data_IF_944277156213
#
_entry.id   IF_944277156213
#
_cell.length_a   1.000
_cell.length_b   1.000
_cell.length_c   1.000
_cell.angle_alpha   90.00
_cell.angle_beta   90.00
_cell.angle_gamma   90.00
#
_symmetry.space_group_name_H-M   'P 1'
#
loop_
_entity.id
_entity.type
_entity.pdbx_description
1 polymer ?
#
# COMPACT_ATOMS: atom_id res chain seq x y z
N UNK A 1 14.64 -12.17 -14.58
CA UNK A 1 15.10 -11.04 -14.76
C UNK A 1 16.33 -9.88 -14.37
N UNK A 2 16.26 -9.95 -13.35
CA UNK A 2 16.93 -8.78 -12.55
C UNK A 2 18.57 -9.76 -11.92
N UNK A 3 17.92 -10.97 -11.73
CA UNK A 3 19.93 -11.69 -11.26
C UNK A 3 20.17 -12.50 -12.77
N UNK A 4 20.08 -12.02 -14.21
CA UNK A 4 20.86 -11.92 -15.09
C UNK A 4 21.57 -10.78 -15.77
N UNK A 5 21.97 -9.85 -14.61
CA UNK A 5 22.82 -8.81 -15.02
C UNK A 5 23.68 -8.94 -13.71
N UNK A 6 25.01 -8.98 -14.52
CA UNK A 6 25.85 -9.49 -13.15
C UNK A 6 26.30 -7.84 -12.43
N UNK A 7 25.81 -6.61 -12.85
CA UNK A 7 25.53 -5.45 -11.96
C UNK A 7 24.63 -4.89 -11.19
N UNK A 8 23.66 -6.03 -11.26
CA UNK A 8 22.69 -5.98 -10.03
C UNK A 8 22.53 -6.85 -8.64
N UNK A 9 23.01 -6.76 -7.70
CA UNK A 9 22.66 -7.23 -6.25
C UNK A 9 21.46 -7.16 -5.82
N UNK A 10 21.03 -8.64 -5.59
CA UNK A 10 19.61 -8.20 -5.23
C UNK A 10 19.63 -9.26 -3.81
N UNK A 11 19.04 -8.51 -2.74
CA UNK A 11 18.67 -8.56 -1.17
C UNK A 11 17.47 -9.19 -1.16
N UNK A 12 17.08 -10.61 -1.11
CA UNK A 12 15.78 -10.67 -0.52
C UNK A 12 15.74 -11.14 0.90
N UNK A 13 14.86 -10.85 1.24
CA UNK A 13 13.81 -11.22 2.84
C UNK A 13 15.34 -10.23 3.68
N UNK A 14 15.34 -9.05 3.29
CA UNK A 14 15.93 -7.97 3.74
C UNK A 14 15.36 -6.64 4.09
N UNK A 15 15.99 -6.42 5.66
CA UNK A 15 14.67 -5.03 5.90
C UNK A 15 15.80 -4.05 5.89
N UNK A 16 15.68 -3.01 5.46
CA UNK A 16 16.62 -1.64 5.74
C UNK A 16 16.01 -1.30 7.23
N UNK A 17 16.80 -1.40 8.15
CA UNK A 17 16.26 -0.79 9.40
C UNK A 17 16.74 1.09 9.32
N UNK A 18 18.04 1.10 9.07
CA UNK A 18 18.18 2.42 9.23
C UNK A 18 18.77 3.38 8.20
N UNK A 19 18.86 4.33 7.32
CA UNK A 19 19.20 5.45 6.60
C UNK A 19 20.01 6.53 7.14
N UNK A 20 21.08 6.73 6.39
CA UNK A 20 21.59 7.98 7.57
C UNK A 20 22.42 8.89 6.23
N UNK A 21 22.18 10.33 6.32
CA UNK A 21 22.60 11.03 4.92
C UNK A 21 24.26 11.14 5.32
N UNK A 22 25.30 10.94 4.57
CA UNK A 22 26.69 11.34 4.90
C UNK A 22 26.83 13.05 4.41
N UNK A 23 27.83 13.44 5.03
CA UNK A 23 28.53 14.75 5.34
C UNK A 23 29.16 15.38 3.96
N UNK A 24 29.54 14.05 3.23
CA UNK A 24 30.08 14.32 1.95
C UNK A 24 29.11 13.82 0.85
N UNK A 25 28.04 13.55 0.80
CA UNK A 25 26.94 13.44 0.05
C UNK A 25 26.82 12.00 0.15
N UNK A 26 25.75 11.31 -0.30
CA UNK A 26 25.28 9.63 -0.57
C UNK A 26 24.97 9.22 0.89
N UNK A 27 24.47 7.71 1.12
CA UNK A 27 24.17 7.79 2.01
C UNK A 27 24.91 5.84 2.93
N UNK A 28 24.66 5.71 4.03
CA UNK A 28 24.86 4.98 4.60
C UNK A 28 23.64 4.04 5.56
N UNK A 29 23.08 3.09 4.63
CA UNK A 29 22.03 2.18 4.94
C UNK A 29 22.28 0.85 6.03
N UNK A 30 21.80 0.72 7.06
CA UNK A 30 21.84 -0.66 7.87
C UNK A 30 20.80 -1.62 7.31
N UNK A 31 21.09 -2.71 7.26
CA UNK A 31 20.15 -3.91 6.84
C UNK A 31 20.48 -4.75 7.83
N UNK A 32 19.11 -5.65 7.74
CA UNK A 32 18.68 -7.27 8.42
C UNK A 32 18.73 -8.36 8.10
N UNK A 33 19.00 -9.24 7.50
CA UNK A 33 18.40 -10.75 6.98
C UNK A 33 18.87 -11.93 7.67
N UNK A 34 18.20 -13.07 7.22
CA UNK A 34 18.25 -14.23 8.30
C UNK A 34 20.01 -14.93 8.09
N UNK A 35 20.20 -14.44 6.70
CA UNK A 35 21.50 -15.19 6.26
C UNK A 35 22.75 -14.52 7.09
N UNK A 36 22.64 -12.91 6.80
CA UNK A 36 23.69 -12.35 7.42
C UNK A 36 24.26 -11.55 8.72
N UNK A 37 21.89 -11.68 9.34
CA UNK A 37 22.00 -10.97 10.26
C UNK A 37 22.24 -9.46 10.03
N UNK A 38 22.87 -8.48 10.90
CA UNK A 38 22.82 -7.18 10.28
C UNK A 38 24.44 -6.62 9.77
N UNK A 39 23.88 -6.16 8.52
CA UNK A 39 24.97 -5.60 7.87
C UNK A 39 24.76 -4.05 7.40
N UNK A 40 26.06 -3.59 6.30
CA UNK A 40 25.66 -2.08 5.82
C UNK A 40 26.16 -1.73 4.85
N UNK A 41 25.61 -0.91 3.86
CA UNK A 41 25.94 -0.91 2.05
C UNK A 41 26.05 0.77 1.95
N UNK A 42 26.98 1.50 1.55
CA UNK A 42 27.09 2.67 1.19
C UNK A 42 26.81 3.13 -0.11
N UNK A 43 25.39 4.02 -0.54
CA UNK A 43 25.56 4.29 -1.63
C UNK A 43 25.29 6.18 -2.45
N UNK A 44 25.73 6.44 -3.41
CA UNK A 44 26.04 7.56 -3.72
C UNK A 44 24.38 8.47 -4.14
N UNK A 45 23.73 7.71 -4.52
CA UNK A 45 21.94 7.46 -4.50
C UNK A 45 21.18 6.72 -4.30
N UNK A 46 19.88 6.97 -3.90
CA UNK A 46 19.00 6.27 -2.99
C UNK A 46 17.60 5.84 -3.71
N UNK A 47 17.06 5.40 -4.29
CA UNK A 47 15.45 5.07 -4.41
C UNK A 47 14.79 4.89 -3.61
N UNK A 48 13.74 5.50 -3.19
CA UNK A 48 12.93 4.80 -2.38
C UNK A 48 11.47 4.79 -3.49
N UNK A 49 11.38 2.81 -3.62
CA UNK A 49 10.18 2.31 -4.04
C UNK A 49 9.42 1.28 -3.59
N UNK A 50 9.23 1.29 -1.83
CA UNK A 50 9.02 1.21 -1.32
C UNK A 50 7.23 0.61 -1.13
N UNK A 51 6.46 0.92 -2.37
CA UNK A 51 5.09 0.86 -2.04
C UNK A 51 4.12 2.11 -1.40
N UNK A 52 3.29 0.97 -0.99
CA UNK A 52 2.15 1.56 -0.65
C UNK A 52 1.54 0.29 0.80
N UNK A 53 1.16 1.04 1.68
CA UNK A 53 0.62 -0.13 3.14
C UNK A 53 -1.22 0.64 2.90
N UNK A 54 -1.92 -0.80 3.32
CA UNK A 54 -3.44 -0.52 3.58
C UNK A 54 -3.56 0.27 4.86
N UNK A 55 -4.71 1.15 4.78
CA UNK A 55 -5.36 1.35 5.81
C UNK A 55 -6.02 0.52 6.50
N UNK A 56 -5.97 0.46 8.16
CA UNK A 56 -6.48 -0.16 9.09
C UNK A 56 -7.44 0.47 9.99
N UNK A 57 -8.59 -0.57 10.46
CA UNK A 57 -9.65 0.15 11.18
C UNK A 57 -9.92 1.28 12.18
N UNK A 58 -8.38 1.58 12.57
CA UNK A 58 -8.13 2.37 13.33
C UNK A 58 -7.95 3.82 12.79
N UNK A 59 -7.54 3.56 11.51
CA UNK A 59 -6.79 4.75 10.78
C UNK A 59 -8.52 5.06 10.00
N UNK A 60 -9.45 5.13 10.16
CA UNK A 60 -10.47 5.29 9.58
C UNK A 60 -11.54 5.11 10.79
N UNK A 61 -11.16 4.94 12.14
CA UNK A 61 -12.09 5.53 13.36
C UNK A 61 -12.76 4.38 13.59
N UNK A 62 -12.70 2.98 13.02
CA UNK A 62 -13.69 2.06 13.61
C UNK A 62 -13.82 1.97 14.93
N UNK A 63 -14.76 1.74 15.88
CA UNK A 63 -14.58 1.77 17.22
C UNK A 63 -14.98 -0.06 17.52
N UNK A 64 -15.42 0.15 19.12
CA UNK A 64 -15.70 -1.41 19.72
C UNK A 64 -14.83 -2.24 19.39
N UNK A 65 -15.57 -3.55 20.30
CA UNK A 65 -14.29 -4.97 20.38
C UNK A 65 -12.89 -5.28 19.19
N UNK A 66 -12.23 -5.59 19.59
CA UNK A 66 -10.98 -5.87 18.84
C UNK A 66 -11.04 -7.90 18.14
N UNK A 67 -11.86 -8.11 17.83
CA UNK A 67 -12.05 -9.54 17.72
C UNK A 67 -10.83 -9.93 16.43
N UNK A 68 -10.55 -11.22 16.37
CA UNK A 68 -10.41 -11.74 14.63
C UNK A 68 -11.63 -11.70 13.73
N UNK A 69 -11.03 -11.70 12.36
CA UNK A 69 -11.83 -11.17 11.43
C UNK A 69 -12.05 -9.93 10.76
N UNK A 70 -10.99 -8.97 11.50
CA UNK A 70 -11.18 -7.53 9.97
C UNK A 70 -9.51 -7.99 9.74
N UNK A 71 -9.94 -7.76 7.92
CA UNK A 71 -8.76 -7.87 7.07
C UNK A 71 -8.70 -6.91 6.26
N UNK A 72 -7.85 -6.59 5.90
CA UNK A 72 -7.31 -5.65 4.49
C UNK A 72 -7.69 -6.35 3.89
N UNK A 73 -7.71 -5.65 2.11
CA UNK A 73 -8.21 -6.11 1.09
C UNK A 73 -7.14 -7.52 0.71
N UNK A 74 -6.09 -6.52 0.89
CA UNK A 74 -4.96 -7.14 0.13
C UNK A 74 -4.38 -8.20 0.93
N UNK A 75 -5.03 -8.61 2.37
CA UNK A 75 -4.59 -9.32 3.19
C UNK A 75 -5.57 -10.96 2.77
N UNK A 76 -6.95 -10.49 2.40
CA UNK A 76 -7.55 -11.77 2.27
C UNK A 76 -7.42 -12.15 1.04
N UNK A 77 -7.22 -10.79 0.04
CA UNK A 77 -6.45 -11.40 -1.54
C UNK A 77 -5.21 -12.80 -1.06
N UNK A 78 -4.37 -11.94 -0.55
CA UNK A 78 -3.37 -13.13 0.01
C UNK A 78 -3.79 -14.30 0.57
N UNK A 79 -4.89 -14.10 1.46
CA UNK A 79 -5.27 -15.97 2.09
C UNK A 79 -6.01 -16.46 1.11
N UNK A 80 -6.24 -16.19 0.17
CA UNK A 80 -7.17 -16.73 -0.65
C UNK A 80 -6.58 -16.94 -2.23
N UNK A 81 -5.62 -16.21 -2.50
CA UNK A 81 -4.94 -16.60 -4.10
C UNK A 81 -3.66 -17.46 -3.39
N UNK A 82 -2.41 -16.77 -2.70
CA UNK A 82 -1.85 -17.91 -2.11
C UNK A 82 -1.50 -18.50 -1.20
N UNK A 83 -2.27 -18.67 -0.29
CA UNK A 83 -2.55 -19.56 1.13
C UNK A 83 -4.02 -20.87 0.67
N UNK A 84 -4.64 -20.23 -0.03
CA UNK A 84 -5.99 -21.00 -0.01
C UNK A 84 -6.68 -21.65 0.62
N UNK A 85 -6.80 -20.40 1.48
CA UNK A 85 -7.49 -20.23 2.98
C UNK A 85 -8.70 -18.92 2.58
N UNK A 86 -10.17 -19.40 3.10
CA UNK A 86 -10.93 -18.59 3.03
C UNK A 86 -10.95 -17.74 4.64
N UNK A 87 -11.12 -15.87 4.65
CA UNK A 87 -11.17 -15.61 5.75
C UNK A 87 -12.00 -15.66 7.07
N UNK A 88 -13.25 -16.14 6.27
CA UNK A 88 -14.69 -16.23 6.89
C UNK A 88 -15.53 -16.64 5.83
N UNK A 89 -17.28 -16.45 6.29
CA UNK A 89 -18.58 -17.24 5.16
C UNK A 89 -18.85 -16.13 5.27
N UNK A 90 -19.16 -15.06 6.09
CA UNK A 90 -20.14 -13.64 6.02
C UNK A 90 -19.38 -12.76 6.16
N UNK A 91 -19.61 -11.98 4.92
CA UNK A 91 -18.29 -10.31 4.93
C UNK A 91 -19.29 -9.64 4.57
N UNK A 92 -18.89 -8.25 5.02
CA UNK A 92 -18.80 -6.92 4.94
C UNK A 92 -17.68 -6.24 4.19
N UNK A 93 -17.88 -5.65 3.16
CA UNK A 93 -16.82 -5.10 2.65
C UNK A 93 -16.93 -3.20 3.02
N UNK A 94 -15.72 -2.69 3.37
CA UNK A 94 -16.00 -1.54 3.67
C UNK A 94 -14.62 -0.23 2.95
N UNK A 95 -15.61 0.09 1.51
CA UNK A 95 -15.01 0.78 0.44
C UNK A 95 -15.63 0.14 -0.45
N UNK A 96 -15.81 1.02 -1.55
CA UNK A 96 -16.25 1.00 -2.91
C UNK A 96 -15.13 0.88 -4.02
N UNK A 97 -13.77 1.36 -3.58
CA UNK A 97 -12.88 1.24 -4.68
C UNK A 97 -12.61 -0.10 -5.78
N UNK A 98 -11.89 -0.11 -6.20
CA UNK A 98 -11.72 -1.24 -7.34
C UNK A 98 -11.22 -2.30 -6.58
N UNK A 99 -10.79 -2.33 -5.70
CA UNK A 99 -10.09 -3.38 -5.15
C UNK A 99 -11.53 -4.36 -3.98
N UNK A 100 -12.24 -3.29 -3.60
CA UNK A 100 -13.06 -3.82 -2.76
C UNK A 100 -13.98 -4.37 -3.57
N UNK A 101 -14.71 -3.75 -5.29
CA UNK A 101 -15.66 -4.26 -5.89
C UNK A 101 -15.05 -5.39 -6.06
N UNK A 102 -13.70 -5.84 -6.49
CA UNK A 102 -13.18 -7.02 -7.18
C UNK A 102 -13.46 -8.42 -5.74
N UNK A 103 -13.27 -7.92 -4.99
CA UNK A 103 -13.16 -8.79 -3.47
C UNK A 103 -14.21 -9.66 -3.07
N UNK A 104 -15.07 -8.26 -3.56
CA UNK A 104 -17.10 -8.66 -3.26
C UNK A 104 -17.24 -9.20 -4.12
N UNK A 105 -16.92 -9.44 -5.63
CA UNK A 105 -16.75 -10.29 -6.35
C UNK A 105 -16.23 -12.00 -6.04
N UNK A 106 -14.51 -12.13 -5.80
CA UNK A 106 -14.00 -12.97 -5.38
C UNK A 106 -14.91 -14.12 -4.38
N UNK A 107 -15.42 -12.78 -3.50
CA UNK A 107 -15.59 -13.78 -2.07
C UNK A 107 -16.99 -14.21 -2.02
N UNK A 108 -17.65 -13.67 -3.02
CA UNK A 108 -19.08 -14.12 -3.61
C UNK A 108 -19.03 -15.86 -4.58
N UNK A 109 -17.83 -15.85 -5.46
CA UNK A 109 -17.67 -16.97 -5.48
C UNK A 109 -17.09 -17.82 -5.10
N UNK A 110 -16.21 -17.57 -4.65
CA UNK A 110 -15.28 -18.68 -3.32
C UNK A 110 -16.08 -19.21 -2.26
N UNK A 111 -17.00 -18.81 -1.86
CA UNK A 111 -18.02 -19.11 -1.04
C UNK A 111 -19.21 -19.95 -1.18
N UNK A 112 -19.27 -19.60 -2.36
CA UNK A 112 -20.98 -20.12 -2.78
C UNK A 112 -21.42 -21.56 -2.40
N UNK A 113 -19.98 -22.08 -2.68
CA UNK A 113 -20.24 -24.20 -1.86
C UNK A 113 -20.44 -24.16 -0.78
N UNK A 114 -20.10 -23.47 0.02
CA UNK A 114 -19.85 -23.48 1.44
C UNK A 114 -21.63 -22.72 2.34
N UNK A 115 -22.24 -22.07 1.13
CA UNK A 115 -23.32 -20.79 1.87
C UNK A 115 -22.70 -20.15 2.38
N UNK A 116 -21.43 -19.37 2.01
CA UNK A 116 -21.16 -18.03 1.94
C UNK A 116 -21.75 -16.99 1.52
N UNK A 117 -21.95 -15.61 2.25
CA UNK A 117 -22.42 -14.39 1.34
C UNK A 117 -21.76 -13.26 1.64
N UNK A 118 -21.71 -12.32 0.74
CA UNK A 118 -21.00 -11.06 0.46
C UNK A 118 -23.06 -10.29 1.22
N UNK A 119 -22.56 -9.70 2.63
CA UNK A 119 -23.89 -9.09 3.33
C UNK A 119 -23.89 -7.68 2.46
N UNK A 120 -22.83 -7.13 2.23
CA UNK A 120 -22.92 -5.64 1.42
C UNK A 120 -21.29 -5.21 1.19
N UNK A 121 -21.56 -4.22 0.15
CA UNK A 121 -20.68 -3.41 0.12
C UNK A 121 -20.84 -1.69 0.44
N UNK A 122 -19.85 -1.15 1.56
CA UNK A 122 -20.51 0.11 2.23
C UNK A 122 -19.30 1.30 1.93
N UNK A 123 -19.70 1.98 1.90
CA UNK A 123 -19.06 3.69 0.97
C UNK A 123 -19.35 4.93 1.57
N UNK A 124 -18.63 5.37 2.48
CA UNK A 124 -19.09 6.68 2.96
C UNK A 124 -19.10 7.63 1.97
N UNK A 125 -18.67 7.73 0.50
CA UNK A 125 -19.42 8.75 -0.29
C UNK A 125 -20.18 8.89 -0.72
N UNK A 126 -20.85 9.80 -1.16
CA UNK A 126 -22.37 9.67 -2.04
C UNK A 126 -22.07 9.06 -3.43
N UNK A 127 -21.02 8.95 -3.72
CA UNK A 127 -20.51 8.14 -5.18
C UNK A 127 -19.97 6.69 -4.93
N UNK A 128 -19.79 5.93 -5.53
CA UNK A 128 -19.02 4.39 -5.74
C UNK A 128 -17.58 5.36 -6.14
N UNK A 129 -16.42 4.60 -5.47
CA UNK A 129 -15.35 5.08 -5.73
C UNK A 129 -14.41 4.30 -7.09
N UNK A 130 -14.42 3.41 -7.21
CA UNK A 130 -14.64 2.40 -8.12
C UNK A 130 -14.67 2.78 -9.60
N UNK A 131 -14.50 2.18 -10.75
CA UNK A 131 -14.91 1.77 -12.14
C UNK A 131 -16.44 1.66 -12.38
N UNK A 132 -17.26 2.31 -13.11
CA UNK A 132 -18.45 1.41 -13.72
C UNK A 132 -18.58 0.75 -13.80
N UNK A 133 -17.38 -0.41 -14.84
CA UNK A 133 -17.61 -1.62 -15.33
C UNK A 133 -16.97 -2.31 -14.27
N UNK A 134 -16.09 -1.84 -13.45
CA UNK A 134 -16.13 -3.08 -11.65
C UNK A 134 -17.69 -2.87 -10.83
N UNK A 135 -18.46 -1.90 -10.74
CA UNK A 135 -19.70 -2.04 -10.09
C UNK A 135 -20.53 -2.94 -10.73
N UNK A 136 -20.78 -2.60 -11.89
CA UNK A 136 -21.53 -3.49 -12.78
C UNK A 136 -21.07 -5.13 -12.70
N UNK A 137 -20.03 -5.39 -13.14
CA UNK A 137 -19.50 -6.97 -13.15
C UNK A 137 -19.10 -7.55 -11.32
N UNK A 138 -19.10 -6.31 -10.95
CA UNK A 138 -18.69 -7.73 -9.16
C UNK A 138 -19.66 -7.04 -8.60
N UNK A 139 -20.74 -6.31 -8.32
CA UNK A 139 -21.80 -6.23 -7.41
C UNK A 139 -22.51 -6.39 -7.80
N UNK A 140 -23.60 -5.86 -9.27
CA UNK A 140 -24.71 -6.10 -10.20
C UNK A 140 -25.00 -7.31 -10.44
N UNK A 141 -24.36 -7.90 -11.40
CA UNK A 141 -24.01 -9.46 -11.67
C UNK A 141 -24.58 -10.46 -10.89
N UNK A 142 -24.02 -10.10 -9.60
CA UNK A 142 -23.90 -10.95 -8.24
C UNK A 142 -25.19 -10.69 -7.23
N UNK A 143 -25.64 -9.56 -7.21
CA UNK A 143 -26.79 -8.72 -6.83
C UNK A 143 -26.33 -8.85 -5.34
N UNK A 144 -25.31 -7.87 -5.08
CA UNK A 144 -24.28 -7.65 -3.88
C UNK A 144 -24.74 -5.97 -3.75
N UNK A 145 -25.40 -5.94 -3.01
CA UNK A 145 -25.92 -4.33 -2.62
C UNK A 145 -24.78 -3.28 -2.03
N UNK A 146 -25.02 -1.97 -2.55
CA UNK A 146 -23.88 -1.41 -2.54
C UNK A 146 -24.73 0.03 -1.56
N UNK A 147 -24.43 0.09 -0.16
CA UNK A 147 -24.46 1.37 0.54
C UNK A 147 -24.02 2.48 0.26
N UNK A 148 -24.36 3.37 -0.36
CA UNK A 148 -23.71 5.03 -0.39
C UNK A 148 -23.32 5.83 1.08
N UNK A 149 -22.69 6.48 1.22
CA UNK A 149 -23.13 7.22 2.18
C UNK A 149 -23.63 7.23 3.76
N UNK A 150 -22.09 5.66 4.28
CA UNK A 150 -22.53 4.64 4.85
C UNK A 150 -21.26 4.20 5.36
N UNK A 151 -21.22 4.22 6.57
CA UNK A 151 -19.68 3.26 7.11
C UNK A 151 -20.05 2.20 8.77
N UNK A 152 -18.90 1.80 8.44
CA UNK A 152 -18.60 0.81 9.56
C UNK A 152 -18.37 1.46 11.04
N UNK A 153 -19.36 1.55 11.42
CA UNK A 153 -18.97 2.88 13.21
C UNK A 153 -18.35 2.06 14.07
N UNK A 154 -18.88 0.78 14.23
CA UNK A 154 -18.69 -0.58 15.58
C UNK A 154 -18.01 -1.81 15.08
N UNK A 155 -17.02 -2.41 15.71
CA UNK A 155 -17.05 -3.81 15.90
C UNK A 155 -17.71 -4.43 17.26
N UNK A 156 -18.09 -5.65 16.50
CA UNK A 156 -18.41 -6.75 17.88
C UNK A 156 -18.23 -7.98 18.10
N UNK A 157 -17.59 -8.66 18.89
CA UNK A 157 -17.32 -9.62 19.17
C UNK A 157 -16.32 -9.89 20.34
N UNK A 158 -15.79 -11.02 21.13
CA UNK A 158 -14.62 -11.37 21.54
C UNK A 158 -13.74 -11.83 21.20
N UNK A 159 -13.72 -12.75 20.75
CA UNK A 159 -12.90 -13.75 20.11
C UNK A 159 -12.87 -14.36 18.42
N UNK A 160 -14.18 -13.76 18.22
CA UNK A 160 -14.19 -13.63 16.50
C UNK A 160 -15.20 -12.65 15.96
N UNK A 161 -15.07 -11.93 15.03
CA UNK A 161 -15.83 -11.11 14.67
C UNK A 161 -17.76 -11.83 14.69
N UNK A 162 -18.65 -10.83 14.95
CA UNK A 162 -20.12 -11.50 15.08
C UNK A 162 -20.84 -10.29 14.60
N UNK A 163 -20.72 -9.37 14.52
CA UNK A 163 -21.07 -8.40 13.55
C UNK A 163 -20.32 -7.18 13.29
N UNK A 164 -20.81 -5.94 12.39
CA UNK A 164 -20.80 -4.88 12.84
C UNK A 164 -22.12 -4.39 13.01
N UNK A 165 -21.84 -2.62 13.30
CA UNK A 165 -22.60 -1.47 13.22
C UNK A 165 -22.37 -0.35 12.03
N UNK A 166 -23.14 -0.21 11.49
CA UNK A 166 -23.07 0.46 9.65
C UNK A 166 -23.75 2.32 10.50
N UNK A 167 -23.37 3.23 9.75
CA UNK A 167 -24.09 3.89 10.45
C UNK A 167 -24.31 5.42 8.79
N UNK A 168 -25.32 5.84 8.62
CA UNK A 168 -25.03 6.77 7.47
C UNK A 168 -24.38 7.99 8.17
N UNK A 169 -23.87 8.67 6.93
CA UNK A 169 -22.89 9.91 6.90
C UNK A 169 -23.48 11.55 6.44
N UNK A 170 -23.22 11.74 6.83
CA UNK A 170 -23.46 13.20 6.03
C UNK A 170 -22.50 13.73 5.03
N UNK A 171 -22.69 15.26 4.80
CA UNK A 171 -22.01 15.52 3.28
C UNK A 171 -20.76 15.82 3.90
N UNK A 172 -20.45 16.01 5.06
CA UNK A 172 -19.21 16.08 5.79
C UNK A 172 -18.28 15.19 6.17
N UNK A 173 -18.73 13.48 6.22
CA UNK A 173 -18.51 12.21 6.11
C UNK A 173 -18.47 11.76 7.98
N UNK A 174 -19.49 12.93 8.50
CA UNK A 174 -19.46 12.12 9.92
C UNK A 174 -20.99 11.51 10.42
N UNK A 175 -20.79 10.21 11.07
CA UNK A 175 -21.56 10.17 11.64
C UNK A 175 -22.92 10.52 11.94
N UNK A 176 -24.51 9.86 11.35
CA UNK A 176 -25.54 10.95 11.76
C UNK A 176 -26.14 9.90 13.17
N UNK A 177 -26.42 10.27 14.02
CA UNK A 177 -26.85 9.30 14.92
C UNK A 177 -28.23 9.08 15.20
N UNK A 178 -28.50 7.67 15.34
CA UNK A 178 -30.22 7.05 15.43
C UNK A 178 -30.01 6.32 13.92
N UNK A 179 -29.08 6.29 13.01
CA UNK A 179 -29.02 5.39 11.64
C UNK A 179 -28.09 4.35 11.79
N UNK A 180 -27.63 3.83 13.44
CA UNK A 180 -27.08 2.72 13.28
C UNK A 180 -27.81 1.61 13.40
N UNK A 181 -27.45 0.74 12.27
CA UNK A 181 -27.83 -0.75 12.42
C UNK A 181 -26.61 -1.86 12.29
N UNK A 182 -27.17 -3.09 12.76
CA UNK A 182 -26.32 -3.86 13.25
C UNK A 182 -26.55 -4.98 12.00
N UNK A 183 -25.49 -5.19 11.53
CA UNK A 183 -25.22 -6.33 10.19
C UNK A 183 -24.09 -7.43 10.95
N UNK A 184 -25.05 -8.78 10.74
CA UNK A 184 -24.18 -9.84 11.39
C UNK A 184 -22.98 -10.37 10.74
N UNK A 185 -22.28 -10.73 10.49
CA UNK A 185 -20.47 -10.96 9.65
C UNK A 185 -19.47 -11.43 10.53
N UNK A 186 -18.92 -12.47 9.98
CA UNK A 186 -17.98 -13.21 10.60
C UNK A 186 -16.57 -12.51 10.03
N UNK A 187 -16.46 -11.24 9.08
CA UNK A 187 -15.47 -10.77 8.68
C UNK A 187 -15.95 -9.52 7.99
N UNK A 188 -14.77 -8.92 8.14
CA UNK A 188 -14.99 -7.13 7.47
C UNK A 188 -14.06 -7.38 6.75
N UNK A 189 -13.72 -7.07 5.62
CA UNK A 189 -12.84 -6.78 4.87
C UNK A 189 -12.64 -5.09 4.34
N UNK A 190 -11.66 -4.66 5.19
CA UNK A 190 -11.32 -2.86 4.69
C UNK A 190 -10.61 -2.73 3.11
N UNK A 191 -11.69 -1.70 2.25
CA UNK A 191 -11.09 -1.63 0.91
C UNK A 191 -11.00 0.30 1.11
N UNK A 192 -9.98 0.93 2.10
CA UNK A 192 -10.51 2.42 2.68
C UNK A 192 -9.52 3.05 2.78
N UNK A 193 -8.55 2.86 1.09
CA UNK A 193 -7.10 3.51 0.09
C UNK A 193 -6.14 3.20 1.40
N UNK A 194 -5.13 3.69 0.51
CA UNK A 194 -4.24 3.16 0.73
C UNK A 194 -2.73 4.27 1.54
N UNK A 195 -1.83 3.97 2.01
CA UNK A 195 -0.44 5.18 2.27
C UNK A 195 0.61 4.84 2.03
N UNK A 196 1.05 5.96 0.89
CA UNK A 196 2.48 5.75 0.59
C UNK A 196 3.48 5.34 1.99
N UNK A 197 4.31 4.19 1.55
CA UNK A 197 5.37 3.95 2.90
C UNK A 197 6.74 4.73 2.43
N UNK A 198 6.51 5.27 3.60
CA UNK A 198 7.78 6.39 3.99
C UNK A 198 8.49 6.25 5.06
N UNK A 199 8.00 5.50 6.27
CA UNK A 199 8.83 5.85 7.69
C UNK A 199 9.90 5.79 7.63
N UNK A 200 10.40 4.62 7.11
CA UNK A 200 11.79 4.61 6.91
C UNK A 200 12.96 5.91 6.84
N UNK A 201 12.41 6.88 5.75
CA UNK A 201 12.91 8.40 5.21
C UNK A 201 12.31 9.46 6.49
N UNK A 202 11.91 8.85 7.20
CA UNK A 202 11.99 9.87 8.77
C UNK A 202 13.23 10.63 8.95
N UNK A 203 14.37 9.66 9.20
CA UNK A 203 15.53 10.31 9.20
C UNK A 203 16.10 10.97 8.52
N UNK A 204 15.56 11.08 7.52
CA UNK A 204 16.29 11.94 6.21
C UNK A 204 15.95 13.38 6.02
N UNK A 205 14.60 13.18 6.76
CA UNK A 205 13.10 14.47 6.55
C UNK A 205 12.91 14.68 5.26
N UNK A 206 12.89 14.03 4.71
CA UNK A 206 12.29 14.86 3.08
C UNK A 206 10.97 15.92 3.61
N UNK A 207 10.98 16.95 2.54
CA UNK A 207 9.17 17.34 3.03
C UNK A 207 8.52 16.48 2.30
N UNK A 208 7.37 16.22 2.81
CA UNK A 208 6.29 15.69 2.66
C UNK A 208 5.07 16.46 2.08
N UNK A 209 4.06 15.81 1.19
CA UNK A 209 3.19 16.58 0.17
C UNK A 209 2.11 16.02 1.02
N UNK A 210 1.45 16.95 1.33
CA UNK A 210 0.36 17.38 2.46
C UNK A 210 -1.07 16.23 2.13
N UNK A 211 -0.96 16.33 0.43
CA UNK A 211 -1.87 15.77 0.16
C UNK A 211 -1.51 13.71 -0.43
N UNK A 212 -0.71 13.79 -0.62
CA UNK A 212 0.15 12.83 -1.24
C UNK A 212 0.29 11.69 -0.07
N UNK A 213 0.63 12.43 0.59
CA UNK A 213 1.25 11.79 1.70
C UNK A 213 2.87 11.19 1.33
N UNK A 214 3.16 11.05 -0.01
CA UNK A 214 4.46 11.05 -0.34
C UNK A 214 5.76 11.86 -0.71
N UNK A 215 7.22 11.81 -0.51
CA UNK A 215 7.50 13.20 -0.45
C UNK A 215 7.92 14.57 -1.64
N UNK A 216 7.59 15.40 -1.42
CA UNK A 216 7.73 16.25 -2.83
C UNK A 216 8.84 16.29 -3.72
N UNK A 217 8.65 15.40 -4.70
CA UNK A 217 10.07 15.69 -5.93
C UNK A 217 9.98 16.47 -7.37
N UNK A 218 11.13 16.80 -7.59
CA UNK A 218 11.00 17.71 -8.78
C UNK A 218 11.08 16.82 -9.86
N UNK A 219 10.66 17.19 -10.84
CA UNK A 219 10.68 16.31 -12.39
C UNK A 219 11.68 15.52 -12.95
N UNK A 220 12.26 15.09 -11.78
CA UNK A 220 13.52 14.02 -12.29
C UNK A 220 12.76 12.83 -11.24
N UNK A 221 12.16 13.16 -10.64
CA UNK A 221 12.05 12.04 -9.25
C UNK A 221 12.75 11.92 -8.41
N UNK A 222 13.61 13.62 -8.11
CA UNK A 222 14.39 13.94 -6.72
C UNK A 222 13.70 14.82 -5.77
N UNK A 223 13.80 14.34 -4.48
CA UNK A 223 13.24 14.92 -3.34
C UNK A 223 13.86 16.30 -2.69
N UNK A 224 13.44 16.44 -1.80
CA UNK A 224 14.14 18.01 -1.25
C UNK A 224 15.56 17.27 -0.57
N UNK A 225 16.02 15.82 -0.22
CA UNK A 225 17.03 15.21 0.36
C UNK A 225 18.41 15.26 -1.02
N UNK A 226 19.06 15.75 -0.95
CA UNK A 226 20.01 15.82 -2.53
C UNK A 226 20.43 14.22 -2.47
N UNK A 227 20.08 13.36 -3.51
CA UNK A 227 20.62 12.25 -3.85
C UNK A 227 19.28 11.14 -3.75
N UNK A 228 18.29 11.33 -2.93
CA UNK A 228 17.01 10.54 -2.65
C UNK A 228 16.03 10.83 -3.71
N UNK A 229 15.84 10.06 -4.51
CA UNK A 229 14.76 9.83 -5.21
C UNK A 229 13.66 9.14 -4.92
N UNK A 230 12.84 9.58 -4.97
CA UNK A 230 11.26 8.34 -5.02
C UNK A 230 10.46 8.10 -6.19
N UNK A 231 9.66 7.14 -6.33
CA UNK A 231 8.88 6.46 -7.26
C UNK A 231 7.69 5.33 -7.04
N UNK A 232 6.33 5.83 -7.70
CA UNK A 232 5.57 4.31 -7.58
C UNK A 232 4.86 5.05 -6.69
N UNK A 233 4.26 3.70 -5.65
CA UNK A 233 3.35 4.08 -4.98
C UNK A 233 3.91 4.91 -3.61
N UNK A 234 5.41 4.48 -3.46
CA UNK A 234 5.76 5.31 -2.16
C UNK A 234 5.72 6.49 -2.48
N UNK A 235 5.75 7.20 -3.33
CA UNK A 235 5.94 8.87 -4.20
C UNK A 235 4.27 9.57 -3.91
N UNK A 236 3.44 8.28 -4.42
CA UNK A 236 2.22 9.06 -4.50
C UNK A 236 1.17 7.68 -5.16
N UNK A 237 -0.18 7.23 -4.31
CA UNK A 237 -0.92 5.90 -4.94
C UNK A 237 -1.53 6.03 -6.19
N UNK A 238 -1.25 5.20 -7.10
CA UNK A 238 -1.61 5.18 -8.41
C UNK A 238 -2.41 4.22 -8.82
N UNK A 239 -3.72 4.92 -9.71
CA UNK A 239 -4.92 3.78 -10.27
C UNK A 239 -4.24 2.73 -11.22
N UNK A 240 -2.67 3.59 -11.84
CA UNK A 240 -2.65 2.54 -12.88
C UNK A 240 -0.99 2.20 -12.91
N UNK A 241 -0.95 1.07 -13.08
CA UNK A 241 0.99 0.55 -13.15
C UNK A 241 1.21 1.09 -14.31
N UNK A 242 1.44 1.60 -15.26
CA UNK A 242 2.16 2.70 -16.22
C UNK A 242 2.87 3.68 -15.41
N UNK A 243 2.28 4.59 -14.90
CA UNK A 243 2.46 5.53 -13.94
C UNK A 243 3.79 4.85 -12.84
N UNK A 244 3.51 4.05 -12.57
CA UNK A 244 4.24 3.51 -11.22
C UNK A 244 5.92 3.11 -11.98
N UNK A 245 5.88 2.69 -13.47
CA UNK A 245 6.83 1.76 -14.37
C UNK A 245 7.44 3.20 -15.23
N UNK A 246 7.20 4.17 -15.28
CA UNK A 246 7.10 5.60 -15.81
C UNK A 246 7.89 6.24 -14.97
N UNK A 247 7.48 6.40 -13.40
CA UNK A 247 8.68 7.31 -12.48
C UNK A 247 9.26 6.13 -12.11
N UNK A 248 9.44 5.11 -12.00
CA UNK A 248 10.19 4.17 -11.76
C UNK A 248 11.38 4.22 -12.71
N UNK A 249 11.19 4.01 -13.83
CA UNK A 249 12.41 4.52 -14.95
C UNK A 249 13.10 6.05 -15.31
N UNK A 250 11.78 6.96 -14.47
CA UNK A 250 12.71 8.53 -14.66
C UNK A 250 14.09 8.40 -13.46
N UNK A 251 13.23 7.62 -12.39
CA UNK A 251 14.28 7.60 -11.12
C UNK A 251 15.56 7.05 -11.03
N UNK A 252 15.22 5.90 -12.21
CA UNK A 252 16.40 4.96 -11.98
C UNK A 252 17.66 5.86 -12.75
N UNK A 253 17.13 6.21 -14.17
CA UNK A 253 17.67 7.13 -14.92
C UNK A 253 18.90 8.24 -14.45
N UNK A 254 17.69 9.07 -13.79
CA UNK A 254 18.32 10.06 -13.17
C UNK A 254 19.42 9.97 -11.78
N UNK A 255 18.94 8.99 -10.99
CA UNK A 255 20.35 8.46 -10.09
C UNK A 255 21.35 7.95 -10.24
N UNK A 256 22.17 7.00 -11.98
CA UNK A 256 22.36 6.81 -12.25
C UNK A 256 23.46 7.60 -12.57
N UNK A 257 22.48 8.85 -13.61
CA UNK A 257 23.64 10.12 -13.78
C UNK A 257 23.91 10.91 -12.40
N UNK A 258 23.14 10.78 -11.79
CA UNK A 258 24.04 11.60 -10.42
C UNK A 258 25.36 10.89 -10.24
N UNK A 259 25.04 9.32 -10.23
CA UNK A 259 26.37 8.48 -9.70
C UNK A 259 27.34 8.95 -10.73
N UNK A 260 27.17 8.87 -11.97
CA UNK A 260 28.26 8.77 -13.37
C UNK A 260 28.89 10.41 -12.78
N UNK A 261 27.98 11.84 -12.24
CA UNK A 261 29.28 12.75 -12.00
C UNK A 261 29.24 12.76 -10.89
N UNK A 262 29.07 12.12 -9.73
CA UNK A 262 29.71 12.33 -8.51
C UNK A 262 31.18 11.28 -8.95
N UNK A 263 31.43 10.41 -9.47
CA UNK A 263 32.77 9.51 -10.32
C UNK A 263 33.40 10.64 -10.79
N UNK A 264 33.27 11.51 -11.34
CA UNK A 264 33.71 12.36 -12.79
C UNK A 264 34.37 13.92 -11.41
N UNK A 265 33.28 14.32 -10.16
CA UNK A 265 34.05 14.78 -9.27
C UNK A 265 35.48 14.12 -8.60
N UNK A 266 35.71 12.95 -8.25
CA UNK A 266 36.35 12.62 -7.09
C UNK A 266 37.58 11.68 -7.42
N UNK A 267 38.16 11.73 -8.98
CA UNK A 267 38.82 10.46 -9.42
C UNK A 267 39.03 10.91 -10.71
N UNK A 268 40.11 11.09 -11.06
CA UNK A 268 40.98 11.10 -13.07
C UNK A 268 41.03 9.88 -13.28
N UNK A 269 40.43 8.65 -12.76
CA UNK A 269 40.51 7.57 -13.43
C UNK A 269 38.74 7.00 -13.48
N UNK A 270 38.35 6.11 -14.53
CA UNK A 270 36.97 6.04 -14.53
C UNK A 270 37.01 4.73 -13.81
N UNK A 271 35.60 4.80 -13.48
CA UNK A 271 35.44 3.74 -12.68
C UNK A 271 35.06 2.73 -13.63
N UNK A 272 35.64 1.62 -13.62
CA UNK A 272 36.01 0.44 -14.64
C UNK A 272 34.57 -0.42 -15.10
N UNK A 273 33.34 0.10 -14.29
CA UNK A 273 32.28 -0.32 -14.66
C UNK A 273 31.51 0.79 -14.21
N UNK A 274 30.14 1.32 -14.84
CA UNK A 274 29.13 2.17 -14.27
C UNK A 274 28.20 1.61 -13.33
N UNK A 275 27.95 0.90 -12.30
CA UNK A 275 27.32 -0.62 -12.11
C UNK A 275 26.83 -0.93 -10.97
N UNK A 276 27.16 -0.09 -9.79
CA UNK A 276 27.22 -0.41 -8.18
C UNK A 276 25.59 0.38 -8.17
N UNK A 277 24.64 -0.48 -9.11
CA UNK A 277 23.02 0.27 -8.60
C UNK A 277 22.41 -0.94 -7.38
N UNK A 278 22.57 -0.87 -6.00
CA UNK A 278 22.24 -1.62 -5.30
C UNK A 278 20.57 -1.48 -5.33
N UNK A 279 19.54 -2.55 -5.65
CA UNK A 279 18.12 -2.54 -5.59
C UNK A 279 17.68 -3.39 -4.30
N UNK A 280 16.88 -2.92 -3.29
CA UNK A 280 16.81 -3.79 -1.85
C UNK A 280 15.39 -3.30 -2.11
N UNK A 281 14.58 -4.64 -2.58
CA UNK A 281 13.03 -4.90 -2.37
C UNK A 281 12.62 -5.48 -1.21
#
# INVERSE_FOLDING_TARGET
MLTQHSNIDCYVSTFVIRIVQKSGGGFDLTFTNPQNGMFHLSCTALISAMGCRERTDRQVFIHGDRPSGVFTAGQAQTFINLKGYLPGKRFVILGSGDIGLIMARRLTLETASIGGSVEGVYEVKSKPSGLTRNIVQCLEDYGIPLHLSTTVSALHGTGRLEGVTVTQVDGQMRPVAGTERYIPCDTLILSVGLIPENDILDSLAPVMDARTKGPQVNQYMETTVQGLFSCGNALHVNDLVDYVSESGSIAGERAALRCLRAGFAGNSALPKHPTDISICA
#
